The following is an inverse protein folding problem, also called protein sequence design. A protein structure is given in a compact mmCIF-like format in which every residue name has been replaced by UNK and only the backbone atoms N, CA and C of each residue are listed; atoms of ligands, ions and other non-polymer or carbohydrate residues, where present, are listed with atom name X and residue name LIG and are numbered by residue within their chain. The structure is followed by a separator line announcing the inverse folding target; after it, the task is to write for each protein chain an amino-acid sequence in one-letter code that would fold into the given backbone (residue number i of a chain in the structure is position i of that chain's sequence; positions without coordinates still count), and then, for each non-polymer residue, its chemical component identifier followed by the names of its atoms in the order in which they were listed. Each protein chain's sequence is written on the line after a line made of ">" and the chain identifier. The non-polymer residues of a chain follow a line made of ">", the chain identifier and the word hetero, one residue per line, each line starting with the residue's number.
data_IF_003953518140
#
_entry.id   IF_003953518140
#
_cell.length_a   1.000
_cell.length_b   1.000
_cell.length_c   1.000
_cell.angle_alpha   90.00
_cell.angle_beta   90.00
_cell.angle_gamma   90.00
#
_symmetry.space_group_name_H-M   'P 1'
#
loop_
_entity.id
_entity.type
_entity.pdbx_description
1 polymer ?
#
# COMPACT_ATOMS: atom_id res chain seq x y z
N UNK A 1 -28.12 31.84 -0.37
CA UNK A 1 -27.04 30.90 0.63
C UNK A 1 -26.84 29.30 -0.54
N UNK A 2 -25.45 29.06 -0.68
CA UNK A 2 -25.46 27.73 -1.31
C UNK A 2 -26.07 26.79 0.48
N UNK A 3 -26.96 25.78 0.04
CA UNK A 3 -27.58 25.75 1.07
C UNK A 3 -26.41 24.44 1.89
N UNK A 4 -26.34 24.71 3.39
CA UNK A 4 -25.42 23.48 3.77
C UNK A 4 -25.27 22.24 3.63
N UNK A 5 -26.66 21.90 3.10
CA UNK A 5 -26.87 20.39 2.94
C UNK A 5 -26.11 20.44 1.52
N UNK A 6 -26.43 21.00 0.65
CA UNK A 6 -25.39 20.72 -0.36
C UNK A 6 -23.95 20.85 -0.32
N UNK A 7 -23.57 21.22 0.35
CA UNK A 7 -22.13 21.31 0.59
C UNK A 7 -21.90 20.22 0.74
N UNK A 8 -22.48 19.57 2.26
CA UNK A 8 -22.13 18.41 3.11
C UNK A 8 -22.64 17.34 2.21
N UNK A 9 -23.54 17.17 1.31
CA UNK A 9 -24.02 15.99 -0.14
C UNK A 9 -22.23 16.26 -0.60
N UNK A 10 -22.31 17.35 -1.41
CA UNK A 10 -21.22 17.04 -2.28
C UNK A 10 -19.66 16.72 -1.59
N UNK A 11 -19.51 17.20 -0.30
CA UNK A 11 -18.56 16.43 0.77
C UNK A 11 -18.41 15.23 0.77
N UNK A 12 -19.40 14.68 1.17
CA UNK A 12 -19.84 12.92 1.07
C UNK A 12 -19.58 12.42 -0.49
N UNK A 13 -20.25 13.07 -1.23
CA UNK A 13 -19.49 12.16 -2.63
C UNK A 13 -18.16 12.33 -3.32
N UNK A 14 -17.87 13.32 -2.88
CA UNK A 14 -16.10 13.59 -2.58
C UNK A 14 -15.23 12.73 -2.14
N UNK A 15 -16.02 12.21 -0.97
CA UNK A 15 -15.49 11.02 0.32
C UNK A 15 -15.67 9.70 -0.43
N UNK A 16 -16.80 9.14 -0.82
CA UNK A 16 -16.98 8.21 -1.54
C UNK A 16 -16.43 7.79 -2.69
N UNK A 17 -15.86 8.82 -3.59
CA UNK A 17 -14.90 8.77 -4.97
C UNK A 17 -13.82 8.48 -4.35
N UNK A 18 -13.20 8.26 -3.35
CA UNK A 18 -12.05 8.31 -2.61
C UNK A 18 -11.10 9.46 -2.86
N UNK A 19 -11.06 10.48 -3.12
CA UNK A 19 -10.47 12.08 -3.60
C UNK A 19 -9.25 12.39 -2.23
N UNK A 20 -8.38 12.33 -2.49
CA UNK A 20 -7.27 12.84 -1.27
C UNK A 20 -8.52 14.15 -0.45
N UNK A 21 -8.42 14.33 0.67
CA UNK A 21 -8.69 15.44 1.32
C UNK A 21 -8.21 16.88 0.82
N UNK A 22 -6.84 17.09 1.01
CA UNK A 22 -6.50 18.49 0.47
C UNK A 22 -6.80 18.58 -1.15
N UNK A 23 -6.92 17.61 -1.69
CA UNK A 23 -7.79 18.07 -2.96
C UNK A 23 -9.63 18.22 -3.37
N UNK A 24 -9.82 17.77 -2.13
CA UNK A 24 -11.27 17.73 -2.17
C UNK A 24 -11.69 19.35 -1.75
N UNK A 25 -10.70 19.50 -0.55
CA UNK A 25 -11.14 20.67 0.19
C UNK A 25 -10.47 21.71 -0.72
N UNK A 26 -9.47 22.02 -1.47
CA UNK A 26 -9.23 22.52 -2.84
C UNK A 26 -10.72 22.88 -3.52
N UNK A 27 -10.75 22.02 -4.07
CA UNK A 27 -12.25 21.53 -4.90
C UNK A 27 -12.86 22.60 -4.36
N UNK A 28 -13.36 22.40 -3.00
CA UNK A 28 -14.59 23.08 -2.49
C UNK A 28 -14.42 24.41 -2.01
N UNK A 29 -13.30 25.22 -2.33
CA UNK A 29 -13.04 26.66 -2.30
C UNK A 29 -12.88 27.05 -3.51
N UNK A 30 -12.89 26.22 -4.33
CA UNK A 30 -12.71 26.94 -5.43
C UNK A 30 -14.15 26.91 -6.19
N UNK A 31 -15.08 25.53 -6.01
CA UNK A 31 -16.69 25.84 -5.99
C UNK A 31 -17.45 27.07 -5.54
N UNK A 32 -17.22 27.09 -4.39
CA UNK A 32 -17.73 28.33 -3.46
C UNK A 32 -17.63 29.50 -4.21
N UNK A 33 -15.82 29.99 -4.42
CA UNK A 33 -15.54 31.12 -5.24
C UNK A 33 -16.26 31.22 -6.27
N UNK A 34 -16.51 29.94 -7.51
CA UNK A 34 -17.33 29.83 -8.35
C UNK A 34 -18.80 30.41 -8.45
N UNK A 35 -19.07 30.01 -7.58
CA UNK A 35 -20.81 30.01 -6.57
C UNK A 35 -21.17 31.72 -6.51
N UNK A 36 -19.93 31.94 -5.82
CA UNK A 36 -20.20 33.75 -5.37
C UNK A 36 -19.82 34.64 -6.43
N UNK A 37 -18.98 34.21 -7.54
CA UNK A 37 -19.16 34.55 -8.84
C UNK A 37 -20.62 34.74 -10.07
N UNK A 38 -20.89 33.34 -9.84
CA UNK A 38 -22.33 33.23 -9.89
C UNK A 38 -23.32 34.00 -9.44
N UNK A 39 -23.22 34.35 -8.12
CA UNK A 39 -24.81 35.24 -7.56
C UNK A 39 -24.18 36.29 -8.08
N UNK A 40 -22.66 37.13 -7.93
CA UNK A 40 -22.44 38.59 -8.45
C UNK A 40 -23.34 38.95 -9.94
N UNK A 41 -22.76 38.08 -10.62
CA UNK A 41 -23.65 37.96 -12.32
C UNK A 41 -24.61 38.02 -12.01
N UNK A 42 -25.14 37.27 -11.27
CA UNK A 42 -26.79 37.09 -11.38
C UNK A 42 -27.80 38.57 -10.96
N UNK A 43 -27.85 38.88 -9.87
CA UNK A 43 -27.54 40.10 -9.15
C UNK A 43 -27.25 41.48 -9.97
N UNK A 44 -26.37 41.23 -10.94
CA UNK A 44 -26.24 42.77 -11.86
C UNK A 44 -26.92 42.19 -12.74
N UNK A 45 -27.68 41.50 -13.61
CA UNK A 45 -28.44 41.25 -14.57
C UNK A 45 -29.68 41.08 -14.78
N UNK A 46 -30.36 40.72 -13.05
CA UNK A 46 -31.80 40.27 -12.94
C UNK A 46 -32.00 41.11 -11.70
N UNK A 47 -32.91 41.92 -11.60
CA UNK A 47 -33.31 42.68 -10.32
C UNK A 47 -34.65 42.54 -10.21
N UNK A 48 -35.43 41.46 -11.15
CA UNK A 48 -36.82 40.94 -11.97
C UNK A 48 -37.10 39.75 -11.56
N UNK A 49 -35.65 39.13 -11.48
CA UNK A 49 -36.49 37.46 -11.58
C UNK A 49 -35.80 36.25 -10.73
N UNK A 50 -36.96 35.88 -9.77
CA UNK A 50 -37.01 34.51 -8.99
C UNK A 50 -35.35 34.02 -8.23
N UNK A 51 -35.68 33.46 -6.95
CA UNK A 51 -33.93 33.24 -6.42
C UNK A 51 -33.78 32.37 -6.15
N UNK A 52 -34.30 31.41 -7.32
CA UNK A 52 -34.00 29.85 -7.20
C UNK A 52 -32.90 29.24 -8.28
N UNK A 53 -32.61 30.00 -9.01
CA UNK A 53 -31.43 29.92 -10.40
C UNK A 53 -30.35 28.99 -10.38
N UNK A 54 -29.39 29.66 -8.96
CA UNK A 54 -28.19 29.85 -8.84
C UNK A 54 -28.11 28.14 -8.78
N UNK A 55 -28.78 27.30 -7.66
CA UNK A 55 -28.46 25.63 -7.69
C UNK A 55 -28.28 24.82 -9.07
N UNK A 56 -29.60 25.33 -9.54
CA UNK A 56 -29.53 24.12 -11.33
C UNK A 56 -27.86 24.67 -11.66
N UNK A 57 -27.32 25.89 -12.12
CA UNK A 57 -26.23 26.35 -12.76
C UNK A 57 -25.07 25.26 -12.24
N UNK A 58 -24.76 25.34 -11.00
CA UNK A 58 -24.01 24.57 -10.38
C UNK A 58 -23.77 23.25 -10.58
N UNK A 59 -24.98 22.54 -10.77
CA UNK A 59 -25.62 21.29 -10.83
C UNK A 59 -25.79 19.97 -9.65
N UNK A 60 -26.07 19.07 -10.11
CA UNK A 60 -26.02 17.99 -9.21
C UNK A 60 -24.36 17.37 -7.46
N UNK A 61 -24.69 17.23 -7.07
CA UNK A 61 -22.89 17.03 -6.22
C UNK A 61 -22.56 16.21 -6.54
N UNK A 62 -23.70 14.76 -6.89
CA UNK A 62 -22.58 13.24 -7.54
C UNK A 62 -22.28 13.82 -9.19
N UNK A 63 -22.85 14.43 -9.88
CA UNK A 63 -22.28 14.98 -11.15
C UNK A 63 -20.79 15.44 -10.97
N UNK A 64 -20.90 16.53 -9.74
CA UNK A 64 -19.44 16.77 -9.49
C UNK A 64 -18.38 16.30 -9.06
N UNK A 65 -18.61 15.53 -8.36
CA UNK A 65 -17.93 14.22 -7.61
C UNK A 65 -17.87 13.04 -8.44
N UNK A 66 -18.60 12.75 -9.65
CA UNK A 66 -17.83 11.93 -10.13
C UNK A 66 -16.52 12.67 -11.34
N UNK A 67 -17.14 14.11 -11.65
CA UNK A 67 -16.68 14.30 -12.71
C UNK A 67 -15.25 14.86 -12.32
N UNK A 68 -15.12 15.22 -11.31
CA UNK A 68 -13.89 15.49 -9.94
C UNK A 68 -13.19 14.05 -10.18
N UNK A 69 -13.51 13.26 -10.29
CA UNK A 69 -13.04 11.75 -9.45
C UNK A 69 -12.41 11.81 -11.02
N UNK A 70 -13.02 12.15 -12.52
CA UNK A 70 -12.65 11.60 -13.27
C UNK A 70 -11.19 12.16 -13.58
N UNK A 71 -11.31 13.91 -13.67
CA UNK A 71 -10.94 14.92 -14.04
C UNK A 71 -9.62 14.40 -13.15
N UNK A 72 -9.82 14.18 -11.77
CA UNK A 72 -8.51 13.83 -11.09
C UNK A 72 -7.46 12.53 -11.47
N UNK A 73 -8.48 11.49 -11.99
CA UNK A 73 -8.15 10.26 -12.73
C UNK A 73 -6.89 10.33 -13.77
N UNK A 74 -8.01 11.37 -14.97
CA UNK A 74 -6.59 11.46 -15.85
C UNK A 74 -5.63 13.07 -15.68
N UNK A 75 -5.05 13.54 -14.31
CA UNK A 75 -4.02 14.13 -14.86
C UNK A 75 -2.87 13.53 -14.34
N UNK A 76 -3.24 12.25 -13.41
CA UNK A 76 -1.76 11.35 -13.23
C UNK A 76 -1.78 9.97 -14.33
N UNK A 77 -0.61 10.15 -14.83
CA UNK A 77 -0.18 8.83 -15.76
C UNK A 77 -0.54 7.35 -15.07
N UNK A 78 -0.83 7.41 -13.99
CA UNK A 78 -0.59 6.36 -12.98
C UNK A 78 -2.60 6.37 -12.86
N UNK A 79 -3.12 7.35 -13.18
CA UNK A 79 -4.81 7.46 -13.01
C UNK A 79 -5.23 6.82 -14.45
N UNK A 80 -4.39 6.86 -15.79
CA UNK A 80 -4.56 6.67 -17.01
C UNK A 80 -4.59 5.12 -17.09
N UNK A 81 -3.59 4.52 -16.56
CA UNK A 81 -3.42 3.09 -16.75
C UNK A 81 -2.93 2.12 -15.84
N UNK A 82 -4.27 1.96 -15.47
CA UNK A 82 -4.63 1.17 -13.85
C UNK A 82 -3.91 -0.36 -14.36
N UNK A 83 -3.71 -1.09 -15.11
CA UNK A 83 -3.65 -2.19 -15.68
C UNK A 83 -2.52 -2.24 -15.87
N UNK A 84 -1.70 -1.18 -16.88
CA UNK A 84 -0.02 -1.47 -16.56
C UNK A 84 0.73 -1.20 -14.86
N UNK A 85 -0.30 -0.14 -14.42
CA UNK A 85 0.59 0.25 -13.00
C UNK A 85 0.29 -0.90 -11.69
N UNK A 86 -1.25 -1.54 -11.92
CA UNK A 86 -1.12 -2.40 -10.67
C UNK A 86 -0.93 -3.87 -11.28
N UNK A 87 -0.51 -4.16 -12.06
CA UNK A 87 -0.64 -5.24 -13.17
C UNK A 87 0.83 -6.03 -13.51
N UNK A 88 1.17 -4.55 -14.08
CA UNK A 88 2.27 -5.27 -14.77
C UNK A 88 3.73 -4.38 -14.04
N UNK A 89 3.63 -3.21 -13.33
CA UNK A 89 4.62 -2.40 -12.31
C UNK A 89 5.29 -3.08 -11.31
N UNK A 90 4.55 -4.11 -10.46
CA UNK A 90 4.57 -4.80 -9.75
C UNK A 90 5.84 -5.52 -9.66
N UNK A 91 6.07 -6.50 -10.37
CA UNK A 91 7.01 -7.07 -10.84
C UNK A 91 8.89 -6.17 -11.39
N UNK A 92 8.68 -5.06 -12.24
CA UNK A 92 9.49 -4.27 -12.05
C UNK A 92 10.10 -3.40 -10.78
N UNK A 93 9.02 -3.25 -10.05
CA UNK A 93 8.74 -2.64 -8.79
C UNK A 93 9.61 -3.36 -7.79
N UNK A 94 9.29 -5.33 -7.57
CA UNK A 94 9.77 -5.92 -7.17
C UNK A 94 11.60 -5.73 -7.10
N UNK A 95 11.98 -6.04 -8.64
CA UNK A 95 13.22 -6.10 -8.45
C UNK A 95 13.97 -5.24 -8.14
N UNK A 96 13.29 -3.47 -8.51
CA UNK A 96 14.28 -2.43 -7.91
C UNK A 96 14.12 -2.83 -6.75
N UNK A 97 13.11 -3.02 -5.35
CA UNK A 97 13.49 -3.61 -4.33
C UNK A 97 14.07 -4.08 -3.93
N UNK A 98 14.47 -5.05 -4.39
CA UNK A 98 15.46 -6.35 -4.39
C UNK A 98 16.60 -5.66 -4.50
N UNK A 99 17.05 -5.23 -5.19
CA UNK A 99 18.31 -4.64 -5.60
C UNK A 99 18.74 -3.30 -4.82
N UNK A 100 17.41 -2.47 -4.38
CA UNK A 100 17.99 -1.88 -3.13
C UNK A 100 18.09 -2.31 -1.65
N UNK A 101 17.03 -3.43 -1.57
CA UNK A 101 17.44 -4.39 -0.07
C UNK A 101 19.18 -4.80 -0.22
N UNK A 102 19.22 -5.49 -1.83
CA UNK A 102 20.72 -6.45 -1.53
C UNK A 102 21.94 -4.93 -0.99
N UNK A 103 21.45 -4.16 -1.86
CA UNK A 103 22.75 -2.33 -1.25
C UNK A 103 22.39 -2.30 -0.26
N UNK A 104 21.49 -1.92 0.72
CA UNK A 104 21.17 -1.74 1.66
C UNK A 104 22.25 -2.94 2.78
N UNK A 105 22.37 -3.98 2.40
CA UNK A 105 22.49 -5.25 2.96
C UNK A 105 24.18 -5.26 3.05
N UNK A 106 24.92 -4.87 1.89
CA UNK A 106 26.16 -4.99 1.46
C UNK A 106 26.41 -4.34 2.13
N UNK A 107 26.11 -2.45 2.28
CA UNK A 107 26.44 -1.59 2.80
C UNK A 107 26.24 -1.59 4.51
N UNK A 108 25.62 -2.39 4.80
CA UNK A 108 25.48 -2.52 6.42
C UNK A 108 26.59 -3.74 6.83
N UNK A 109 27.00 -4.48 6.10
CA UNK A 109 27.96 -5.59 6.23
C UNK A 109 29.23 -5.10 6.28
N UNK A 110 29.46 -4.21 5.43
CA UNK A 110 30.69 -3.62 4.93
C UNK A 110 31.35 -2.32 6.70
N UNK A 111 30.01 -1.62 6.88
CA UNK A 111 29.98 -0.62 8.39
C UNK A 111 30.10 -1.71 9.16
N UNK A 112 29.29 -2.36 9.28
CA UNK A 112 29.56 -3.43 10.58
C UNK A 112 31.13 -4.06 10.27
N UNK A 113 31.93 -4.31 9.46
CA UNK A 113 32.82 -5.21 9.17
C UNK A 113 33.96 -3.72 10.03
N UNK A 114 33.71 -2.37 9.75
CA UNK A 114 34.66 -1.29 9.77
C UNK A 114 34.37 -0.96 11.12
N UNK A 115 33.08 -1.20 11.99
CA UNK A 115 33.14 -1.13 13.13
C UNK A 115 33.79 -2.41 14.10
N UNK A 116 34.17 -3.61 13.73
CA UNK A 116 34.48 -4.54 14.25
C UNK A 116 35.91 -5.37 14.23
N UNK A 117 36.82 -3.73 14.34
CA UNK A 117 38.35 -3.87 13.92
C UNK A 117 39.19 -4.91 14.44
N UNK A 118 38.70 -6.24 15.68
CA UNK A 118 40.10 -6.68 15.97
C UNK A 118 39.04 -8.10 16.16
N UNK A 119 38.19 -8.88 16.14
CA UNK A 119 37.15 -9.85 16.22
C UNK A 119 37.39 -10.49 14.45
N UNK A 120 38.49 -11.18 14.17
CA UNK A 120 38.33 -12.33 13.23
C UNK A 120 38.15 -13.98 13.70
N UNK A 121 36.86 -13.56 12.90
CA UNK A 121 36.36 -15.11 13.19
C UNK A 121 35.50 -15.66 14.23
N UNK A 122 34.31 -15.84 14.35
CA UNK A 122 32.73 -16.47 14.86
C UNK A 122 33.33 -18.16 14.77
N UNK A 123 34.41 -18.81 15.82
CA UNK A 123 34.20 -20.34 15.81
C UNK A 123 33.05 -20.69 16.12
N UNK A 124 32.48 -21.96 15.55
CA UNK A 124 31.57 -22.66 15.57
C UNK A 124 31.11 -22.83 16.87
N UNK A 125 32.12 -23.21 17.78
CA UNK A 125 31.73 -23.51 19.69
C UNK A 125 31.65 -22.15 20.36
N UNK A 126 31.45 -21.17 20.05
CA UNK A 126 30.94 -20.32 20.51
C UNK A 126 29.44 -19.12 20.26
N UNK A 127 28.90 -19.73 19.13
CA UNK A 127 27.79 -19.37 18.69
C UNK A 127 26.71 -19.79 19.75
N UNK A 128 25.95 -18.73 20.68
CA UNK A 128 25.09 -18.79 21.59
C UNK A 128 23.91 -19.17 20.58
N UNK A 129 23.05 -19.81 20.74
CA UNK A 129 21.46 -20.36 20.45
C UNK A 129 20.91 -19.28 20.07
N UNK A 130 21.27 -17.98 21.37
CA UNK A 130 20.77 -16.91 20.76
C UNK A 130 20.87 -16.02 19.75
N UNK A 131 22.39 -16.19 19.38
CA UNK A 131 22.71 -15.65 18.26
C UNK A 131 22.21 -15.90 16.76
N UNK A 132 22.01 -17.52 16.94
CA UNK A 132 21.34 -18.51 15.78
C UNK A 132 19.87 -17.49 15.85
N UNK A 133 19.27 -17.53 16.54
CA UNK A 133 17.88 -17.02 16.19
C UNK A 133 18.14 -15.89 15.98
N UNK A 134 18.96 -15.23 16.36
CA UNK A 134 18.53 -13.31 15.89
C UNK A 134 19.23 -13.50 14.48
N UNK A 135 20.60 -13.90 14.08
CA UNK A 135 20.64 -14.57 12.30
C UNK A 135 19.43 -14.63 11.57
N UNK A 136 19.08 -16.31 11.91
CA UNK A 136 17.57 -16.54 11.26
C UNK A 136 16.44 -15.42 11.25
N UNK A 137 16.32 -14.66 12.22
CA UNK A 137 15.74 -13.71 12.12
C UNK A 137 15.52 -12.98 11.30
N UNK A 138 17.12 -11.87 11.35
CA UNK A 138 17.48 -10.96 10.37
C UNK A 138 17.57 -11.60 8.89
N UNK A 139 17.88 -13.14 9.10
CA UNK A 139 17.30 -13.43 7.71
C UNK A 139 16.42 -13.24 6.52
N UNK A 140 15.33 -14.03 7.98
CA UNK A 140 13.55 -13.82 7.48
C UNK A 140 13.31 -12.32 6.98
N UNK A 141 13.46 -11.43 8.03
CA UNK A 141 12.95 -9.74 8.05
C UNK A 141 13.65 -9.54 6.69
N UNK A 142 14.98 -9.41 6.34
CA UNK A 142 15.76 -9.13 4.99
C UNK A 142 15.12 -10.18 3.41
N UNK A 143 14.74 -11.08 3.71
CA UNK A 143 14.00 -12.18 2.36
C UNK A 143 12.43 -11.49 2.68
N UNK A 144 11.86 -11.01 3.23
CA UNK A 144 10.29 -10.66 3.71
C UNK A 144 10.32 -8.62 2.96
N UNK A 145 11.38 -7.92 3.22
CA UNK A 145 11.64 -6.58 2.84
C UNK A 145 11.05 -6.13 1.16
N UNK A 146 11.48 -6.75 0.31
CA UNK A 146 11.63 -6.16 -0.56
C UNK A 146 9.95 -6.96 -1.56
N UNK A 147 9.03 -7.63 -0.71
CA UNK A 147 8.12 -7.73 -0.84
C UNK A 147 6.61 -7.06 -0.30
N UNK A 148 7.20 -6.80 0.91
CA UNK A 148 6.68 -6.03 2.22
C UNK A 148 6.66 -4.33 1.41
N UNK A 149 8.00 -4.33 0.78
CA UNK A 149 8.36 -2.42 0.32
C UNK A 149 7.16 -2.46 -0.99
N UNK A 150 7.45 -3.13 -1.90
CA UNK A 150 7.01 -3.55 -3.41
C UNK A 150 5.50 -3.06 -2.80
N UNK A 151 4.87 -3.62 -1.75
CA UNK A 151 3.15 -3.74 -1.77
C UNK A 151 2.50 -2.58 -0.59
N UNK A 152 3.50 -1.57 0.37
CA UNK A 152 3.17 -0.77 0.51
C UNK A 152 3.20 0.41 -0.31
N UNK A 153 4.40 0.57 -1.18
CA UNK A 153 3.89 1.30 -2.42
C UNK A 153 2.91 1.44 -3.10
N UNK A 154 2.70 0.11 -3.73
CA UNK A 154 1.87 -0.07 -4.54
C UNK A 154 0.39 0.24 -3.60
N UNK A 155 0.28 -0.11 -2.06
CA UNK A 155 -1.00 0.21 -1.84
C UNK A 155 -0.82 1.89 -1.75
N UNK A 156 0.02 2.61 -1.05
CA UNK A 156 0.37 4.20 -1.32
C UNK A 156 -0.30 4.44 -2.60
N UNK A 157 0.50 4.08 -3.50
CA UNK A 157 0.00 4.46 -4.74
C UNK A 157 -1.28 4.22 -5.16
N UNK A 158 -2.07 3.13 -5.40
CA UNK A 158 -3.34 2.86 -5.19
C UNK A 158 -4.51 4.22 -4.15
N UNK A 159 -3.72 4.18 -3.07
CA UNK A 159 -4.58 5.70 -2.54
C UNK A 159 -4.65 6.58 -2.93
N UNK A 160 -3.44 7.07 -3.38
CA UNK A 160 -3.18 8.29 -4.23
C UNK A 160 -3.61 8.37 -5.17
N UNK A 161 -4.12 7.78 -6.54
CA UNK A 161 -4.91 7.49 -7.11
C UNK A 161 -6.19 7.41 -7.35
N UNK A 162 -6.73 7.51 -6.62
CA UNK A 162 -8.22 7.32 -5.90
C UNK A 162 -8.79 5.78 -6.51
N UNK A 163 -7.90 5.06 -6.62
CA UNK A 163 -8.29 3.51 -7.19
C UNK A 163 -8.83 3.09 -5.89
N UNK A 164 -10.03 2.28 -6.56
CA UNK A 164 -10.59 1.17 -5.48
C UNK A 164 -9.96 0.32 -5.14
N UNK A 165 -10.15 -0.52 -3.76
CA UNK A 165 -10.00 -1.36 -3.16
C UNK A 165 -9.64 -2.96 -3.83
N UNK A 166 -10.41 -3.12 -4.89
CA UNK A 166 -9.88 -4.32 -5.92
C UNK A 166 -8.65 -4.27 -6.63
N UNK A 167 -8.20 -2.87 -6.76
CA UNK A 167 -7.06 -2.85 -7.47
C UNK A 167 -5.57 -3.14 -6.52
N UNK A 168 -5.64 -2.75 -5.17
CA UNK A 168 -4.62 -3.25 -4.21
C UNK A 168 -4.62 -4.50 -4.31
N UNK A 169 -5.90 -5.04 -3.76
CA UNK A 169 -5.80 -7.06 -3.73
C UNK A 169 -5.05 -7.35 -5.22
N UNK A 170 -5.48 -7.12 -6.07
CA UNK A 170 -5.27 -7.40 -7.46
C UNK A 170 -3.45 -7.30 -7.40
N UNK A 171 -2.98 -5.81 -7.28
CA UNK A 171 -1.68 -6.05 -7.18
C UNK A 171 -0.62 -6.36 -5.99
N UNK A 172 -1.39 -6.98 -4.52
CA UNK A 172 -0.92 -7.41 -3.27
C UNK A 172 -1.16 -9.02 -3.76
N UNK A 173 -1.93 -9.80 -4.43
CA UNK A 173 -2.22 -11.12 -4.81
C UNK A 173 -0.84 -11.47 -6.13
N UNK A 174 -0.68 -10.31 -6.90
CA UNK A 174 0.55 -10.72 -7.97
C UNK A 174 1.86 -10.96 -6.77
N UNK A 175 2.37 -9.71 -5.94
CA UNK A 175 3.21 -9.59 -4.81
C UNK A 175 3.01 -11.48 -4.16
N UNK A 176 2.07 -12.02 -3.71
CA UNK A 176 2.38 -12.80 -2.92
C UNK A 176 2.06 -14.04 -3.53
N UNK A 177 2.05 -14.28 -4.77
CA UNK A 177 2.18 -15.10 -5.84
C UNK A 177 4.02 -15.35 -5.93
N UNK A 178 4.05 -14.28 -6.15
CA UNK A 178 5.97 -14.37 -6.20
C UNK A 178 6.81 -14.56 -5.33
N UNK A 179 6.20 -14.33 -3.90
CA UNK A 179 6.62 -14.36 -2.54
C UNK A 179 6.51 -16.04 -1.92
N UNK A 180 5.31 -16.69 -2.72
CA UNK A 180 4.80 -17.64 -2.43
C UNK A 180 5.90 -19.16 -3.32
N UNK A 181 6.55 -18.48 -4.49
CA UNK A 181 7.63 -19.10 -5.11
C UNK A 181 8.94 -18.91 -4.87
N UNK A 182 9.19 -17.56 -3.92
CA UNK A 182 10.70 -17.14 -3.49
C UNK A 182 11.48 -18.41 -2.92
N UNK A 183 12.18 -18.73 -3.03
CA UNK A 183 13.47 -19.39 -2.10
C UNK A 183 14.61 -18.75 -1.75
N UNK A 184 15.01 -18.95 -0.72
CA UNK A 184 16.02 -18.45 -0.24
C UNK A 184 16.94 -19.28 0.57
N UNK A 185 18.30 -19.79 0.71
CA UNK A 185 19.17 -20.30 1.28
C UNK A 185 20.53 -19.48 1.39
N UNK A 186 20.55 -19.50 2.93
CA UNK A 186 22.11 -18.82 3.31
C UNK A 186 22.62 -20.22 4.15
N UNK A 187 23.97 -20.49 3.80
CA UNK A 187 24.97 -21.57 4.06
C UNK A 187 25.73 -20.35 4.52
N UNK A 188 25.78 -20.85 6.29
CA UNK A 188 27.30 -20.02 7.18
C UNK A 188 28.48 -21.07 7.08
N UNK A 189 29.60 -20.53 6.68
CA UNK A 189 30.99 -20.13 6.11
C UNK A 189 31.44 -21.35 7.52
N UNK A 190 31.81 -22.29 7.75
CA UNK A 190 32.74 -23.40 8.18
C UNK A 190 34.35 -22.95 8.44
N UNK A 191 34.60 -22.41 6.98
CA UNK A 191 35.92 -21.31 6.96
C UNK A 191 35.62 -19.92 6.38
N UNK A 192 36.50 -19.20 6.92
CA UNK A 192 36.41 -17.89 6.06
C UNK A 192 36.70 -17.87 4.76
N UNK A 193 35.50 -17.32 3.99
CA UNK A 193 35.26 -16.62 2.72
C UNK A 193 34.56 -17.65 2.15
N UNK A 194 33.77 -19.36 2.70
CA UNK A 194 33.41 -19.95 1.86
C UNK A 194 31.60 -19.77 2.58
N UNK A 195 31.09 -18.48 2.74
CA UNK A 195 29.88 -18.27 3.24
C UNK A 195 29.02 -18.17 1.69
N UNK A 196 27.86 -18.53 1.44
CA UNK A 196 27.23 -18.68 -0.13
C UNK A 196 25.45 -18.25 0.77
N UNK A 197 25.30 -17.56 -0.19
CA UNK A 197 23.92 -17.12 -0.51
C UNK A 197 23.13 -17.12 -1.42
N UNK A 198 22.37 -18.19 -1.68
CA UNK A 198 21.61 -18.82 -2.94
C UNK A 198 19.90 -18.16 -2.84
N UNK A 199 19.47 -17.59 -3.76
CA UNK A 199 18.21 -17.03 -3.74
C UNK A 199 17.68 -17.16 -5.51
N UNK A 200 16.31 -17.89 -5.47
CA UNK A 200 16.06 -18.43 -6.43
C UNK A 200 14.69 -18.47 -6.80
N UNK A 201 13.51 -18.80 -7.77
CA UNK A 201 12.35 -18.98 -7.80
C UNK A 201 12.06 -20.29 -8.13
N UNK A 202 11.31 -20.67 -7.63
CA UNK A 202 10.85 -22.86 -7.91
C UNK A 202 9.48 -23.02 -7.05
N UNK A 203 8.95 -23.87 -7.62
CA UNK A 203 8.12 -24.69 -6.96
C UNK A 203 8.93 -25.51 -6.12
N UNK A 204 8.49 -25.37 -4.71
CA UNK A 204 9.10 -26.86 -3.81
C UNK A 204 8.87 -28.22 -4.47
N UNK A 205 10.02 -28.24 -5.39
CA UNK A 205 9.58 -30.12 -5.61
C UNK A 205 9.43 -30.47 -4.46
N UNK A 206 8.53 -30.88 -4.18
CA UNK A 206 7.26 -31.89 -2.84
C UNK A 206 8.72 -33.29 -2.58
N UNK A 207 10.06 -33.24 -3.69
CA UNK A 207 10.79 -34.26 -3.15
C UNK A 207 11.72 -32.94 -2.29
N UNK A 208 12.28 -33.62 -1.45
CA UNK A 208 13.46 -32.73 -0.93
C UNK A 208 14.74 -33.23 -1.93
N UNK A 209 15.47 -32.45 -3.07
CA UNK A 209 16.22 -32.24 -2.97
C UNK A 209 17.21 -31.85 -2.12
N UNK A 210 17.54 -32.49 -0.78
CA UNK A 210 18.52 -31.89 -0.01
C UNK A 210 19.50 -32.25 -1.19
N UNK A 211 20.09 -30.74 -0.97
CA UNK A 211 21.78 -30.70 -1.05
C UNK A 211 22.55 -31.57 -0.06
N UNK A 212 22.94 -32.95 -0.41
CA UNK A 212 23.68 -33.43 0.44
C UNK A 212 24.45 -32.92 1.90
N UNK A 213 24.20 -32.34 2.59
CA UNK A 213 24.60 -31.62 3.75
C UNK A 213 25.96 -32.49 3.99
N UNK A 214 26.61 -32.11 3.66
CA UNK A 214 27.88 -32.61 3.82
C UNK A 214 28.17 -31.99 5.86
N UNK A 215 28.12 -32.69 6.71
CA UNK A 215 27.55 -32.85 7.75
C UNK A 215 27.43 -31.58 8.77
N UNK A 216 28.47 -30.61 8.39
CA UNK A 216 29.09 -29.61 9.11
C UNK A 216 28.43 -28.27 8.89
N UNK A 217 27.57 -28.35 7.68
CA UNK A 217 27.35 -26.72 7.06
C UNK A 217 25.87 -26.39 7.81
N UNK A 218 25.72 -25.26 8.95
CA UNK A 218 24.77 -24.55 9.23
C UNK A 218 23.94 -23.40 8.44
N UNK A 219 22.44 -24.02 7.36
CA UNK A 219 22.17 -23.55 6.89
C UNK A 219 20.39 -23.03 7.32
N UNK A 220 20.17 -22.04 6.62
CA UNK A 220 19.27 -21.44 6.76
C UNK A 220 18.28 -21.20 5.61
N UNK A 221 17.18 -22.00 5.31
CA UNK A 221 16.42 -21.61 4.06
C UNK A 221 14.53 -20.88 4.41
N UNK A 222 14.26 -20.32 3.84
CA UNK A 222 13.25 -19.97 3.80
C UNK A 222 12.00 -20.65 3.77
N UNK A 223 12.18 -22.38 3.19
CA UNK A 223 11.01 -23.36 3.51
C UNK A 223 11.38 -24.25 4.47
N UNK A 224 12.12 -24.10 5.39
CA UNK A 224 12.46 -25.04 6.26
C UNK A 224 11.54 -24.92 7.46
N UNK A 225 11.20 -24.04 7.85
CA UNK A 225 9.87 -23.57 8.50
C UNK A 225 8.77 -23.87 8.48
N UNK A 226 8.06 -24.40 8.83
CA UNK A 226 6.15 -24.31 8.24
C UNK A 226 6.16 -22.95 8.58
N UNK A 227 5.89 -21.84 9.68
CA UNK A 227 5.89 -20.33 9.65
C UNK A 227 6.57 -20.00 8.42
N UNK A 228 7.69 -20.09 8.26
CA UNK A 228 8.29 -19.32 7.10
C UNK A 228 7.66 -19.81 5.91
N UNK A 229 6.99 -20.61 5.29
CA UNK A 229 6.31 -21.53 3.99
C UNK A 229 4.80 -20.78 3.79
N UNK A 230 4.12 -20.65 5.03
CA UNK A 230 2.85 -20.28 5.25
C UNK A 230 2.85 -18.47 5.81
N UNK A 231 3.53 -18.24 6.32
CA UNK A 231 3.16 -16.79 6.80
C UNK A 231 3.57 -15.71 5.82
N UNK A 232 5.22 -15.92 5.57
CA UNK A 232 6.13 -15.26 4.74
C UNK A 232 5.59 -15.11 3.61
N UNK A 233 4.56 -15.66 2.17
CA UNK A 233 3.61 -15.51 0.97
C UNK A 233 2.56 -14.41 1.48
N UNK A 234 1.88 -14.92 2.93
CA UNK A 234 0.26 -13.96 3.35
C UNK A 234 0.96 -12.22 3.99
N UNK A 235 2.71 -12.12 4.04
CA UNK A 235 2.80 -10.87 4.43
C UNK A 235 2.25 -9.85 3.35
N UNK A 236 2.08 -10.02 2.35
CA UNK A 236 2.04 -8.74 1.45
C UNK A 236 0.28 -8.91 1.62
N UNK A 237 -0.42 -9.73 1.04
CA UNK A 237 -1.56 -9.94 1.68
C UNK A 237 -2.44 -8.86 3.10
N UNK A 238 -1.74 -9.37 3.81
CA UNK A 238 -1.73 -8.83 5.51
C UNK A 238 -1.29 -7.45 5.52
N UNK A 239 -0.39 -6.80 4.51
CA UNK A 239 0.25 -5.53 4.39
C UNK A 239 -1.46 -4.49 3.98
N UNK A 240 -1.75 -5.54 2.99
CA UNK A 240 -2.86 -5.08 2.23
C UNK A 240 -4.05 -4.97 3.18
N UNK A 241 -4.70 -5.89 3.92
CA UNK A 241 -5.68 -5.87 4.57
C UNK A 241 -5.16 -4.78 5.47
N UNK A 242 -4.35 -4.26 6.34
CA UNK A 242 -4.30 -3.25 6.78
C UNK A 242 -4.56 -1.84 5.93
N UNK A 243 -4.29 -1.40 4.85
CA UNK A 243 -4.37 -0.55 4.52
C UNK A 243 -5.85 -0.27 4.31
N UNK A 244 -6.38 -1.18 3.75
CA UNK A 244 -7.81 -1.60 3.52
C UNK A 244 -9.05 -1.16 5.00
N UNK A 245 -8.23 -1.69 5.45
CA UNK A 245 -8.73 -1.75 7.19
C UNK A 245 -8.45 -0.18 8.12
N UNK A 246 -7.27 0.97 7.14
CA UNK A 246 -7.24 2.13 7.89
C UNK A 246 -8.30 2.69 6.68
N UNK A 247 -8.17 2.66 5.31
CA UNK A 247 -8.85 3.13 4.61
C UNK A 247 -10.45 3.16 5.05
N UNK A 248 -11.05 2.27 5.57
CA UNK A 248 -12.51 1.89 6.29
C UNK A 248 -12.89 2.68 7.31
N UNK A 249 -11.52 2.90 8.48
CA UNK A 249 -12.11 4.38 9.21
C UNK A 249 -11.80 5.41 8.96
N UNK A 250 -11.19 5.90 7.97
CA UNK A 250 -11.11 7.17 7.52
C UNK A 250 -12.14 8.19 6.76
N UNK A 251 -12.94 7.17 6.33
CA UNK A 251 -14.47 7.78 5.94
C UNK A 251 -15.18 7.56 6.92
N UNK A 252 -15.91 8.70 7.36
CA UNK A 252 -16.65 9.45 8.44
C UNK A 252 -17.84 8.11 7.81
N UNK A 253 -18.29 7.30 8.77
CA UNK A 253 -19.36 6.73 8.37
C UNK A 253 -20.38 8.09 8.28
N UNK A 254 -21.21 7.98 7.40
CA UNK A 254 -22.27 8.95 7.68
C UNK A 254 -23.19 8.33 8.66
N UNK A 255 -23.50 9.97 9.32
CA UNK A 255 -24.25 9.92 10.74
C UNK A 255 -25.74 9.41 10.23
N UNK A 256 -25.41 7.91 11.00
CA UNK A 256 -26.95 7.03 10.91
C UNK A 256 -27.94 7.73 10.85
N UNK A 257 -28.50 8.68 9.95
CA UNK A 257 -30.08 9.05 10.41
C UNK A 257 -30.89 8.74 11.06
N UNK A 258 -30.37 8.76 11.94
CA UNK A 258 -31.52 8.29 13.36
C UNK A 258 -33.11 8.55 13.21
N UNK A 259 -33.39 7.56 12.87
CA UNK A 259 -34.91 7.79 11.86
C UNK A 259 -35.68 8.36 12.72
N UNK A 260 -35.92 10.33 12.16
CA UNK A 260 -36.48 10.89 13.49
C UNK A 260 -37.89 10.33 13.78
N UNK A 261 -37.32 9.66 15.23
CA UNK A 261 -39.06 9.53 15.67
C UNK A 261 -40.33 9.65 15.01
N UNK A 262 -41.16 8.96 14.73
CA UNK A 262 -42.04 10.30 13.96
C UNK A 262 -43.06 10.89 15.43
N UNK A 263 -43.17 11.94 15.10
CA UNK A 263 -43.85 13.12 16.21
C UNK A 263 -45.36 12.70 15.48
N UNK A 264 -45.24 11.73 17.22
CA UNK A 264 -47.23 11.42 17.25
C UNK A 264 -47.76 12.97 17.51
N UNK A 265 -48.94 12.85 16.56
CA UNK A 265 -49.23 14.32 16.24
C UNK A 265 -50.99 13.59 17.64
N UNK A 266 -50.43 14.42 19.27
CA UNK A 266 -51.19 14.36 20.11
C UNK A 266 -52.48 15.23 19.11
N UNK A 267 -53.80 14.74 19.57
CA UNK A 267 -55.23 15.37 18.89
C UNK A 267 -55.60 16.11 20.68
#
# INVERSE_FOLDING_TARGET
>A
MVDRNWHNQLQQELARQGLPRLYTERLMDELLDHALCLKEETNVMDATKIPDAPVERVGKPEQLAQAAGEEYRRRTWLGRHPILTFLIAPLPMLVLSWILCMLVFVCTAELVEEFNDGQQGITKSTVSSTTLLLMETAFYIWAAAPFVLTTCLLCWMAQRTARGPKWMLAAGLIVTLVAAVFHSQMALPTQPGNGQLSTGFGFPAWGVTAVAAETDTISFATNRHLLGRILFPLLPFAVCGLFLWRNSRGTPRPPMLTQAAPMSASH
#
